data_IF_677238405737
#
_entry.id   IF_677238405737
#
_cell.length_a   1.000
_cell.length_b   1.000
_cell.length_c   1.000
_cell.angle_alpha   90.00
_cell.angle_beta   90.00
_cell.angle_gamma   90.00
#
_symmetry.space_group_name_H-M   'P 1'
#
loop_
_entity.id
_entity.type
_entity.pdbx_description
1 polymer ?
#
# COMPACT_ATOMS: atom_id res chain seq x y z
N UNK A 1 -7.98 2.46 -18.40
CA UNK A 1 -7.10 1.32 -19.40
C UNK A 1 -7.06 0.17 -19.04
N UNK A 2 -7.60 -0.90 -19.92
CA UNK A 2 -7.61 -2.11 -19.25
C UNK A 2 -6.66 -3.35 -20.16
N UNK A 3 -5.85 -4.27 -19.67
CA UNK A 3 -5.42 -5.36 -20.24
C UNK A 3 -6.02 -5.98 -20.95
N UNK A 4 -5.41 -7.51 -21.76
CA UNK A 4 -6.17 -8.32 -22.58
C UNK A 4 -7.07 -9.37 -21.79
N UNK A 5 -7.52 -9.07 -20.52
CA UNK A 5 -7.08 -10.07 -19.21
C UNK A 5 -8.73 -9.15 -18.94
N UNK A 6 -8.96 -7.98 -18.93
CA UNK A 6 -10.08 -6.88 -18.53
C UNK A 6 -9.23 -6.20 -17.01
N UNK A 7 -8.45 -6.31 -16.83
CA UNK A 7 -7.66 -5.49 -15.37
C UNK A 7 -7.66 -4.32 -15.47
N UNK A 8 -7.73 -3.75 -14.87
CA UNK A 8 -7.45 -1.88 -14.92
C UNK A 8 -6.02 -1.91 -14.68
N UNK A 9 -5.04 -0.93 -15.10
CA UNK A 9 -3.76 -0.89 -15.51
C UNK A 9 -3.61 0.19 -15.53
N UNK A 10 -4.78 1.38 -14.95
CA UNK A 10 -4.37 2.58 -15.25
C UNK A 10 -3.92 3.18 -13.70
N UNK A 11 -3.25 4.68 -14.37
CA UNK A 11 -2.66 5.07 -13.11
C UNK A 11 -3.04 6.01 -11.91
N UNK A 12 -4.90 6.04 -12.23
CA UNK A 12 -5.30 7.11 -11.78
C UNK A 12 -5.24 8.27 -12.44
N UNK A 13 -5.67 9.84 -11.68
CA UNK A 13 -5.61 11.01 -12.88
C UNK A 13 -4.52 11.15 -12.86
N UNK A 14 -3.76 12.27 -13.79
CA UNK A 14 -2.44 12.69 -13.59
C UNK A 14 -1.75 13.34 -12.34
N UNK A 15 -0.05 12.76 -12.42
CA UNK A 15 0.27 13.02 -11.16
C UNK A 15 -0.47 11.80 -9.42
N UNK A 16 -1.00 11.62 -9.72
CA UNK A 16 -1.84 10.68 -8.91
C UNK A 16 -0.58 9.34 -8.18
N UNK A 17 -0.01 8.77 -9.29
CA UNK A 17 0.63 7.37 -9.44
C UNK A 17 2.54 7.75 -8.55
N UNK A 18 2.75 9.01 -9.04
CA UNK A 18 3.64 9.91 -8.54
C UNK A 18 4.00 10.01 -7.24
N UNK A 19 2.89 10.87 -6.78
CA UNK A 19 2.18 10.76 -5.23
C UNK A 19 2.32 9.75 -4.50
N UNK A 20 1.93 8.75 -4.92
CA UNK A 20 1.77 7.64 -4.39
C UNK A 20 3.10 6.71 -4.46
N UNK A 21 3.63 6.89 -5.12
CA UNK A 21 5.24 6.59 -5.06
C UNK A 21 6.36 7.13 -3.85
N UNK A 22 5.65 8.52 -4.29
CA UNK A 22 6.54 9.60 -2.87
C UNK A 22 5.91 9.47 -0.97
N UNK A 23 4.47 8.95 -1.10
CA UNK A 23 3.99 8.69 0.18
C UNK A 23 4.28 7.45 0.32
N UNK A 24 4.84 6.08 -0.13
CA UNK A 24 5.37 4.80 -0.01
C UNK A 24 6.43 5.11 0.16
N UNK A 25 7.38 6.12 -0.06
CA UNK A 25 9.09 6.28 0.13
C UNK A 25 8.59 6.78 1.59
N UNK A 26 7.60 7.39 1.92
CA UNK A 26 7.78 8.05 3.29
C UNK A 26 7.81 7.20 4.12
N UNK A 27 6.65 6.13 3.72
CA UNK A 27 6.30 5.43 4.73
C UNK A 27 7.38 4.21 4.96
N UNK A 28 7.93 3.64 4.08
CA UNK A 28 9.24 3.49 4.30
C UNK A 28 10.42 3.46 5.24
N UNK A 29 10.25 4.81 4.86
CA UNK A 29 11.40 5.73 5.77
C UNK A 29 11.15 5.92 7.15
N UNK A 30 9.54 5.58 7.50
CA UNK A 30 9.46 5.77 9.11
C UNK A 30 9.31 4.39 9.80
N UNK A 31 9.00 3.12 9.09
CA UNK A 31 9.83 1.79 9.25
C UNK A 31 11.26 1.67 9.56
N UNK A 32 11.91 1.89 8.50
CA UNK A 32 13.67 1.71 8.18
C UNK A 32 14.03 2.63 9.56
N UNK A 33 13.57 4.31 9.61
CA UNK A 33 14.11 4.98 10.47
C UNK A 33 13.94 4.54 12.26
N UNK A 34 12.79 3.55 11.99
CA UNK A 34 12.05 3.29 13.63
C UNK A 34 11.49 3.86 14.22
N UNK A 35 10.81 4.89 13.65
CA UNK A 35 9.76 6.02 14.05
C UNK A 35 8.42 4.98 14.59
N UNK A 36 7.80 3.72 13.97
CA UNK A 36 7.30 3.42 14.19
C UNK A 36 7.04 1.97 15.50
N UNK A 37 7.99 1.74 15.25
CA UNK A 37 7.96 0.59 16.71
C UNK A 37 8.25 1.70 17.74
N UNK A 38 9.46 2.46 17.74
CA UNK A 38 9.51 3.17 18.62
C UNK A 38 8.57 4.44 19.36
N UNK A 39 7.67 4.20 18.35
CA UNK A 39 6.20 5.07 18.78
C UNK A 39 5.16 4.47 19.42
N UNK A 40 5.27 2.97 19.29
CA UNK A 40 4.25 2.36 19.12
C UNK A 40 4.44 1.17 20.04
N UNK A 41 5.72 0.63 19.97
CA UNK A 41 5.81 -0.54 20.65
C UNK A 41 6.00 -1.63 19.91
N UNK A 42 5.08 -1.54 18.48
CA UNK A 42 5.29 -2.47 17.58
C UNK A 42 5.47 -2.49 16.46
N UNK A 43 5.85 -3.22 15.24
CA UNK A 43 5.45 -2.90 13.70
C UNK A 43 4.34 -2.92 13.64
N UNK A 44 3.52 -1.43 13.16
CA UNK A 44 2.68 -1.65 12.96
C UNK A 44 2.80 -0.92 11.37
N UNK A 45 1.91 -2.12 10.31
CA UNK A 45 1.36 -1.37 8.73
C UNK A 45 0.85 -0.31 8.65
N UNK A 46 1.89 0.74 8.00
CA UNK A 46 1.13 2.41 7.81
C UNK A 46 -0.16 1.38 5.83
N UNK A 47 -0.99 1.57 6.12
CA UNK A 47 -2.16 1.47 4.95
C UNK A 47 -2.29 2.94 3.93
N UNK A 48 -2.00 2.84 2.35
CA UNK A 48 -1.70 3.52 1.78
C UNK A 48 -3.20 3.49 0.87
N UNK A 49 -4.01 4.31 1.16
CA UNK A 49 -5.60 3.66 0.47
C UNK A 49 -6.28 5.33 0.00
N UNK A 50 -7.04 5.08 -1.30
CA UNK A 50 -7.62 5.85 -1.57
C UNK A 50 -9.16 5.49 -1.32
N UNK A 51 -10.02 6.56 -2.82
CA UNK A 51 -11.75 5.64 -2.82
C UNK A 51 -11.63 4.26 -2.58
N UNK A 52 -10.36 3.22 -3.58
CA UNK A 52 -10.96 1.87 -3.12
C UNK A 52 -9.29 1.35 -3.35
N UNK A 53 -9.18 -0.15 -3.02
CA UNK A 53 -7.79 -0.47 -2.66
C UNK A 53 -8.00 -0.82 -4.38
N UNK A 54 -7.33 0.27 -5.44
CA UNK A 54 -6.58 -0.04 -6.76
C UNK A 54 -5.51 -1.12 -6.27
N UNK A 55 -5.13 -1.16 -7.32
CA UNK A 55 -3.87 -2.08 -7.90
C UNK A 55 -2.54 -1.36 -7.25
N UNK A 56 -2.51 0.00 -7.52
CA UNK A 56 -1.94 0.63 -7.81
C UNK A 56 -1.66 1.08 -5.67
N UNK A 57 -2.50 1.17 -4.89
CA UNK A 57 -2.44 1.76 -3.87
C UNK A 57 -2.34 0.46 -2.93
N UNK A 58 -2.79 -0.23 -3.23
CA UNK A 58 -2.01 -2.33 -3.11
C UNK A 58 -0.39 -2.48 -3.49
N UNK A 59 -0.18 -1.94 -4.39
CA UNK A 59 1.18 -1.95 -4.55
C UNK A 59 2.18 -0.78 -3.60
N UNK A 60 1.54 0.46 -3.51
CA UNK A 60 2.37 1.39 -2.69
C UNK A 60 2.15 1.44 -0.90
N UNK A 61 0.69 0.37 -0.60
CA UNK A 61 1.18 -0.24 0.71
C UNK A 61 2.17 -1.32 0.86
N UNK A 62 2.74 -2.40 -0.05
CA UNK A 62 3.55 -3.39 -0.40
C UNK A 62 4.68 -2.36 -0.08
N UNK A 63 5.07 -1.53 -1.13
CA UNK A 63 6.33 -1.38 -0.44
C UNK A 63 6.56 -0.07 0.09
N UNK A 64 5.75 0.87 0.68
CA UNK A 64 5.83 1.13 1.51
C UNK A 64 6.10 0.51 3.30
N UNK A 65 5.82 -0.71 2.98
CA UNK A 65 6.26 -1.61 4.26
C UNK A 65 6.67 -2.78 4.26
N UNK A 66 7.92 -2.35 4.59
CA UNK A 66 9.34 -3.67 4.45
C UNK A 66 8.89 -5.18 5.37
N UNK A 67 9.35 -6.19 4.63
CA UNK A 67 9.37 -7.40 5.45
C UNK A 67 8.14 -7.59 5.50
N UNK A 68 7.20 -7.67 4.68
CA UNK A 68 6.08 -8.40 4.84
C UNK A 68 4.75 -7.74 5.74
N UNK A 69 5.47 -6.90 6.62
CA UNK A 69 4.77 -5.69 8.01
C UNK A 69 3.27 -5.94 7.36
N UNK A 70 2.95 -5.80 6.23
CA UNK A 70 1.65 -5.76 5.56
C UNK A 70 0.67 -6.84 5.14
N UNK A 71 1.19 -7.63 5.16
CA UNK A 71 0.93 -9.25 4.60
C UNK A 71 -0.01 -9.51 5.38
N UNK A 72 -0.45 -9.56 6.48
CA UNK A 72 -2.04 -9.96 7.03
C UNK A 72 -3.13 -8.77 6.27
N UNK A 73 -2.61 -7.50 6.05
CA UNK A 73 -3.95 -6.91 5.81
C UNK A 73 -4.17 -7.29 4.14
N UNK A 74 -2.80 -7.39 3.48
CA UNK A 74 -2.65 -7.80 1.79
C UNK A 74 -3.52 -9.47 1.99
N UNK A 75 -3.59 -10.17 2.73
CA UNK A 75 -4.45 -11.43 2.36
C UNK A 75 -5.36 -11.18 2.19
N UNK A 76 -5.74 -10.28 3.66
CA UNK A 76 -6.81 -10.07 4.23
C UNK A 76 -8.11 -9.50 2.86
N UNK A 77 -7.38 -8.78 2.82
CA UNK A 77 -7.95 -7.67 1.01
C UNK A 77 -8.43 -8.64 0.02
N UNK A 78 -7.16 -9.80 -0.47
CA UNK A 78 -7.48 -10.66 -1.63
C UNK A 78 -8.87 -11.69 -1.18
N UNK A 79 -8.89 -12.24 -0.05
CA UNK A 79 -9.57 -13.09 0.54
C UNK A 79 -11.06 -12.65 -0.26
N UNK A 80 -11.43 -11.48 -0.19
CA UNK A 80 -13.05 -10.67 -0.09
C UNK A 80 -13.16 -11.08 1.45
N UNK A 81 -13.84 -9.78 2.03
CA UNK A 81 -14.50 -9.61 3.48
C UNK A 81 -15.44 -10.69 3.21
N UNK A 82 -15.56 -11.88 4.76
CA UNK A 82 -16.44 -12.48 4.88
C UNK A 82 -17.70 -11.32 5.39
N UNK A 83 -18.97 -11.45 3.96
CA UNK A 83 -20.14 -11.06 5.04
C UNK A 83 -20.44 -11.12 6.46
#
# INVERSE_FOLDING_TARGET
MFDEDDNYIGKGPNGFYDLLQVVSDVSKRLHDNKVIINTFNKEIPIIIHDLEYSWYTVEATQNGNPNGIANIFLEALNQEFPE
#
